data_IF_589262563526
#
_entry.id   IF_589262563526
#
_cell.length_a   1.000
_cell.length_b   1.000
_cell.length_c   1.000
_cell.angle_alpha   90.00
_cell.angle_beta   90.00
_cell.angle_gamma   90.00
#
_symmetry.space_group_name_H-M   'P 1'
#
loop_
_entity.id
_entity.type
_entity.pdbx_description
1 polymer ?
#
# COMPACT_ATOMS: atom_id res chain seq x y z
N UNK A 1 27.84 56.85 36.11
CA UNK A 1 28.78 55.80 34.86
C UNK A 1 27.26 55.13 34.01
N UNK A 2 26.43 55.78 32.93
CA UNK A 2 26.72 57.12 32.41
C UNK A 2 27.70 56.36 31.11
N UNK A 3 27.29 56.67 30.24
CA UNK A 3 27.31 56.51 28.49
C UNK A 3 26.62 55.85 27.55
N UNK A 4 25.77 56.50 27.31
CA UNK A 4 26.20 56.88 25.96
C UNK A 4 26.05 56.55 24.55
N UNK A 5 25.16 56.24 23.62
CA UNK A 5 25.66 56.57 21.60
C UNK A 5 23.82 55.88 21.53
N UNK A 6 22.85 56.21 20.83
CA UNK A 6 22.75 57.55 20.29
C UNK A 6 22.95 57.66 19.31
N UNK A 7 22.56 56.93 18.25
CA UNK A 7 22.89 57.40 16.48
C UNK A 7 20.89 57.25 16.20
N UNK A 8 21.59 59.16 15.69
CA UNK A 8 20.03 59.33 15.02
C UNK A 8 20.30 59.13 13.41
N UNK A 9 19.21 58.75 13.21
CA UNK A 9 18.81 58.40 11.46
C UNK A 9 17.77 59.41 11.37
N UNK A 10 18.56 60.39 10.55
CA UNK A 10 17.48 61.68 9.77
C UNK A 10 16.91 60.82 8.67
N UNK A 11 15.83 60.88 9.06
CA UNK A 11 14.44 60.85 7.78
C UNK A 11 14.46 61.75 7.26
N UNK A 12 14.62 62.02 5.62
CA UNK A 12 14.57 62.59 4.31
C UNK A 12 12.52 62.58 4.41
N UNK A 13 12.18 63.73 4.79
CA UNK A 13 10.56 63.55 3.78
C UNK A 13 10.65 63.73 2.16
N UNK A 14 10.10 62.29 1.60
CA UNK A 14 10.08 62.90 0.09
C UNK A 14 8.84 62.76 0.41
N UNK A 15 8.52 63.42 -0.98
CA UNK A 15 7.60 64.36 -1.89
C UNK A 15 6.80 63.69 -2.32
N UNK A 16 4.99 63.32 -2.15
CA UNK A 16 4.26 62.49 -3.16
C UNK A 16 4.33 63.87 -4.00
N UNK A 17 4.48 63.73 -5.42
CA UNK A 17 3.62 63.81 -6.83
C UNK A 17 3.73 62.97 -7.59
N UNK A 18 2.97 62.26 -8.05
CA UNK A 18 2.38 61.67 -9.46
C UNK A 18 2.94 60.06 -9.15
N UNK A 19 1.66 59.73 -8.81
CA UNK A 19 1.08 58.63 -9.01
C UNK A 19 -0.29 58.09 -9.43
N UNK A 20 -1.06 59.17 -9.85
CA UNK A 20 -2.42 59.09 -9.81
C UNK A 20 -2.85 58.73 -11.67
N UNK A 21 -1.74 58.82 -12.71
CA UNK A 21 -2.32 58.26 -13.80
C UNK A 21 -1.63 56.72 -14.59
N UNK A 22 -1.12 56.12 -13.65
CA UNK A 22 -0.42 54.68 -14.15
C UNK A 22 -1.67 54.01 -13.43
N UNK A 23 -1.96 53.71 -12.57
CA UNK A 23 -3.11 52.93 -11.76
C UNK A 23 -3.79 52.78 -12.45
N UNK A 24 -4.99 53.69 -13.47
CA UNK A 24 -5.81 53.22 -14.22
C UNK A 24 -5.53 52.56 -15.64
N UNK A 25 -4.43 52.04 -16.18
CA UNK A 25 -4.48 51.92 -17.51
C UNK A 25 -3.63 49.94 -16.93
N UNK A 26 -3.22 50.01 -15.79
CA UNK A 26 -2.37 48.57 -15.27
C UNK A 26 -4.31 47.56 -14.60
N UNK A 27 -5.02 48.23 -14.34
CA UNK A 27 -6.23 47.99 -13.65
C UNK A 27 -7.06 47.22 -14.96
N UNK A 28 -7.13 47.59 -16.13
CA UNK A 28 -7.36 47.13 -17.03
C UNK A 28 -6.89 45.83 -18.18
N UNK A 29 -5.97 45.64 -17.91
CA UNK A 29 -4.85 44.55 -18.23
C UNK A 29 -5.15 43.62 -17.49
N UNK A 30 -5.16 44.07 -15.88
CA UNK A 30 -5.30 42.54 -15.03
C UNK A 30 -6.60 42.10 -14.96
N UNK A 31 -7.86 42.60 -15.31
CA UNK A 31 -9.19 41.80 -15.42
C UNK A 31 -8.87 40.97 -16.21
N UNK A 32 -8.48 41.33 -17.65
CA UNK A 32 -8.95 39.96 -18.61
C UNK A 32 -7.97 38.80 -18.01
N UNK A 33 -6.99 38.59 -17.79
CA UNK A 33 -6.17 37.86 -17.14
C UNK A 33 -6.77 37.15 -16.29
N UNK A 34 -6.97 37.41 -15.13
CA UNK A 34 -8.04 36.52 -14.32
C UNK A 34 -9.02 35.87 -14.84
N UNK A 35 -10.02 36.21 -15.84
CA UNK A 35 -10.86 35.12 -16.23
C UNK A 35 -9.93 34.25 -16.92
N UNK A 36 -9.39 34.26 -17.95
CA UNK A 36 -8.68 33.44 -18.61
C UNK A 36 -8.14 32.31 -17.70
N UNK A 37 -7.31 32.81 -16.43
CA UNK A 37 -6.85 32.15 -15.46
C UNK A 37 -8.11 31.08 -14.72
N UNK A 38 -9.26 31.83 -14.24
CA UNK A 38 -10.23 31.34 -13.85
C UNK A 38 -11.10 29.61 -14.76
N UNK A 39 -11.09 30.19 -16.04
CA UNK A 39 -11.74 29.11 -17.09
C UNK A 39 -10.78 27.77 -16.86
N UNK A 40 -9.46 28.45 -17.29
CA UNK A 40 -8.39 27.14 -17.29
C UNK A 40 -8.10 26.66 -16.23
N UNK A 41 -8.74 26.75 -14.88
CA UNK A 41 -8.86 25.48 -13.65
C UNK A 41 -9.83 25.05 -13.42
N UNK A 42 -11.15 25.25 -14.25
CA UNK A 42 -12.36 24.83 -14.38
C UNK A 42 -12.39 23.69 -15.58
N UNK A 43 -11.42 23.73 -16.19
CA UNK A 43 -11.57 22.94 -17.60
C UNK A 43 -10.72 21.87 -16.72
N UNK A 44 -9.59 22.16 -16.44
CA UNK A 44 -8.64 21.19 -15.71
C UNK A 44 -9.23 20.44 -14.08
N UNK A 45 -10.12 21.30 -13.86
CA UNK A 45 -11.02 20.30 -12.47
C UNK A 45 -11.83 19.15 -13.30
N UNK A 46 -12.38 19.56 -14.44
CA UNK A 46 -13.32 18.73 -15.42
C UNK A 46 -12.89 17.30 -15.57
N UNK A 47 -11.42 17.89 -16.23
CA UNK A 47 -10.52 16.41 -16.72
C UNK A 47 -10.32 15.79 -15.52
N UNK A 48 -9.95 16.21 -14.57
CA UNK A 48 -9.48 15.50 -13.29
C UNK A 48 -10.70 14.98 -12.67
N UNK A 49 -11.86 15.30 -12.93
CA UNK A 49 -13.11 14.40 -12.63
C UNK A 49 -13.98 13.54 -13.75
N UNK A 50 -13.18 13.44 -14.78
CA UNK A 50 -13.92 12.58 -15.86
C UNK A 50 -12.72 11.26 -15.60
N UNK A 51 -11.25 11.56 -14.85
CA UNK A 51 -10.50 10.78 -15.13
C UNK A 51 -10.82 9.78 -13.32
N UNK A 52 -11.07 11.06 -12.61
CA UNK A 52 -11.64 9.88 -11.47
C UNK A 52 -12.83 9.18 -11.63
N UNK A 53 -13.83 9.54 -12.38
CA UNK A 53 -15.18 8.40 -12.81
C UNK A 53 -14.73 7.37 -13.42
N UNK A 54 -14.05 7.66 -14.56
CA UNK A 54 -13.53 6.65 -15.29
C UNK A 54 -12.96 5.54 -14.46
N UNK A 55 -11.57 5.67 -13.55
CA UNK A 55 -11.29 5.07 -12.67
C UNK A 55 -12.13 4.38 -11.43
N UNK A 56 -13.36 5.05 -10.95
CA UNK A 56 -14.28 4.42 -10.39
C UNK A 56 -15.12 3.19 -10.91
N UNK A 57 -15.38 4.02 -12.10
CA UNK A 57 -16.40 2.30 -12.89
C UNK A 57 -15.14 1.56 -13.04
N UNK A 58 -14.16 1.78 -13.16
CA UNK A 58 -13.10 0.37 -14.01
C UNK A 58 -13.11 -0.37 -12.88
N UNK A 59 -12.66 0.09 -11.31
CA UNK A 59 -13.15 -0.63 -10.07
C UNK A 59 -14.23 -0.82 -9.66
N UNK A 60 -15.40 -0.68 -9.87
CA UNK A 60 -16.10 -1.44 -9.74
C UNK A 60 -17.11 -2.48 -10.77
N UNK A 61 -16.28 -2.31 -11.92
CA UNK A 61 -16.40 -3.48 -13.15
C UNK A 61 -15.60 -4.33 -12.65
N UNK A 62 -14.12 -3.95 -11.70
CA UNK A 62 -13.36 -5.66 -11.70
C UNK A 62 -14.06 -5.83 -10.15
N UNK A 63 -14.41 -5.11 -9.47
CA UNK A 63 -15.32 -5.55 -7.99
C UNK A 63 -16.53 -6.73 -8.10
N UNK A 64 -16.81 -6.43 -9.80
CA UNK A 64 -17.97 -7.22 -10.33
C UNK A 64 -17.41 -8.76 -11.17
N UNK A 65 -16.59 -8.58 -11.49
CA UNK A 65 -16.22 -10.03 -11.98
C UNK A 65 -15.74 -10.33 -10.81
N UNK A 66 -15.36 -10.22 -9.88
CA UNK A 66 -14.90 -10.89 -8.62
C UNK A 66 -15.91 -11.74 -7.86
N UNK A 67 -17.01 -10.69 -7.76
CA UNK A 67 -18.02 -11.18 -7.10
C UNK A 67 -18.69 -12.45 -7.63
N UNK A 68 -18.94 -11.97 -9.11
CA UNK A 68 -19.41 -13.06 -10.26
C UNK A 68 -18.43 -14.37 -10.32
N UNK A 69 -17.04 -13.97 -10.28
CA UNK A 69 -15.97 -15.35 -10.25
C UNK A 69 -16.15 -16.24 -9.00
N UNK A 70 -16.55 -15.73 -7.73
CA UNK A 70 -16.79 -16.18 -6.45
C UNK A 70 -17.78 -17.02 -6.47
N UNK A 71 -19.10 -15.99 -6.81
CA UNK A 71 -20.29 -17.28 -7.14
C UNK A 71 -20.04 -18.13 -8.04
N UNK A 72 -19.59 -18.93 -9.05
CA UNK A 72 -19.46 -19.47 -10.24
C UNK A 72 -18.69 -20.76 -9.05
N UNK A 73 -17.52 -20.75 -8.80
CA UNK A 73 -17.13 -21.40 -7.69
C UNK A 73 -17.65 -21.97 -6.74
N UNK A 74 -18.68 -21.14 -5.72
CA UNK A 74 -19.24 -21.35 -5.22
C UNK A 74 -20.51 -22.11 -5.46
N UNK A 75 -21.23 -21.66 -6.77
CA UNK A 75 -22.19 -23.13 -7.26
C UNK A 75 -21.36 -24.47 -8.04
N UNK A 76 -20.02 -24.37 -8.23
CA UNK A 76 -19.43 -25.06 -8.74
C UNK A 76 -18.79 -26.20 -7.57
N UNK A 77 -18.95 -25.54 -6.30
CA UNK A 77 -18.47 -26.40 -4.95
C UNK A 77 -20.16 -26.79 -4.99
N UNK A 78 -20.84 -26.38 -4.67
CA UNK A 78 -22.28 -26.98 -4.09
C UNK A 78 -22.90 -27.90 -5.02
N UNK A 79 -22.85 -27.66 -6.36
CA UNK A 79 -22.90 -29.20 -7.10
C UNK A 79 -21.76 -30.07 -6.92
N UNK A 80 -21.28 -29.89 -6.85
CA UNK A 80 -20.00 -30.95 -6.40
C UNK A 80 -20.78 -31.43 -5.03
N UNK A 81 -20.81 -31.11 -4.39
CA UNK A 81 -21.36 -31.76 -2.42
C UNK A 81 -22.65 -32.60 -3.00
N UNK A 82 -23.45 -31.82 -3.79
CA UNK A 82 -25.03 -32.47 -4.35
C UNK A 82 -24.87 -34.00 -4.79
N UNK A 83 -23.59 -33.73 -5.58
CA UNK A 83 -23.12 -34.55 -6.61
C UNK A 83 -22.72 -36.27 -5.77
N UNK A 84 -21.72 -35.69 -5.06
CA UNK A 84 -21.64 -36.92 -3.83
C UNK A 84 -22.60 -37.12 -2.40
N UNK A 85 -23.58 -36.56 -2.48
CA UNK A 85 -24.42 -36.73 -1.73
C UNK A 85 -25.93 -37.92 -2.22
N UNK A 86 -25.84 -38.11 -3.34
CA UNK A 86 -26.46 -38.82 -3.65
C UNK A 86 -25.96 -40.79 -3.95
N UNK A 87 -24.52 -40.78 -3.86
CA UNK A 87 -23.97 -41.83 -3.92
C UNK A 87 -23.77 -42.46 -2.73
N UNK A 88 -24.23 -42.12 -1.44
CA UNK A 88 -24.85 -43.00 -0.32
C UNK A 88 -26.04 -43.86 -0.07
N UNK A 89 -25.88 -45.02 -1.23
CA UNK A 89 -26.46 -45.94 -0.95
C UNK A 89 -26.31 -46.97 -0.02
N UNK A 90 -26.92 -46.81 1.40
CA UNK A 90 -26.07 -47.49 2.56
C UNK A 90 -25.55 -49.09 2.03
N UNK A 91 -24.56 -49.46 1.89
CA UNK A 91 -24.07 -50.73 1.91
C UNK A 91 -24.94 -52.24 2.38
N UNK A 92 -25.66 -52.73 2.26
CA UNK A 92 -26.23 -53.85 3.25
C UNK A 92 -25.00 -54.42 2.44
N UNK A 93 -23.89 -55.17 4.02
CA UNK A 93 -23.48 -56.15 3.80
C UNK A 93 -23.77 -57.52 3.53
N UNK A 94 -23.45 -58.10 2.57
CA UNK A 94 -24.11 -59.59 1.62
C UNK A 94 -22.46 -59.63 1.28
N UNK A 95 -22.26 -60.85 2.04
CA UNK A 95 -21.02 -61.54 1.55
C UNK A 95 -21.60 -62.23 -0.08
N UNK A 96 -19.84 -62.14 -0.73
CA UNK A 96 -19.36 -63.27 -1.76
C UNK A 96 -18.85 -62.91 -2.31
N UNK A 97 -17.41 -63.55 -2.10
CA UNK A 97 -16.51 -63.96 -3.39
C UNK A 97 -17.21 -64.72 -4.17
N UNK A 98 -16.84 -65.04 -6.04
CA UNK A 98 -15.59 -64.56 -6.15
C UNK A 98 -15.30 -64.74 -7.30
N UNK A 99 -13.67 -64.44 -8.13
CA UNK A 99 -13.34 -64.78 -9.32
C UNK A 99 -13.53 -63.81 -10.96
N UNK A 100 -12.63 -63.45 -11.19
CA UNK A 100 -11.89 -63.59 -12.94
C UNK A 100 -11.81 -62.42 -13.15
N UNK A 101 -10.06 -62.60 -14.06
CA UNK A 101 -9.64 -61.59 -14.98
C UNK A 101 -10.16 -61.84 -16.41
N UNK A 102 -10.71 -61.08 -17.21
CA UNK A 102 -9.01 -61.26 -17.86
C UNK A 102 -8.57 -59.68 -18.86
N UNK A 103 -7.59 -59.21 -19.09
CA UNK A 103 -6.86 -59.17 -20.48
C UNK A 103 -7.80 -58.29 -21.72
N UNK A 104 -6.59 -57.70 -22.59
CA UNK A 104 -6.86 -57.58 -23.54
C UNK A 104 -8.33 -55.64 -23.47
N UNK A 105 -7.58 -54.76 -24.29
CA UNK A 105 -7.31 -54.77 -25.75
C UNK A 105 -6.58 -53.25 -26.08
N UNK A 106 -5.74 -53.32 -26.78
CA UNK A 106 -4.96 -52.49 -28.21
C UNK A 106 -5.71 -51.78 -28.72
N UNK A 107 -6.06 -50.45 -28.77
CA UNK A 107 -6.27 -49.95 -30.47
C UNK A 107 -5.74 -48.61 -30.87
N UNK A 108 -4.96 -48.71 -31.81
CA UNK A 108 -4.22 -47.26 -32.84
C UNK A 108 -5.19 -46.30 -33.61
N UNK A 109 -4.32 -45.17 -33.90
CA UNK A 109 -4.35 -43.98 -34.72
C UNK A 109 -5.74 -43.78 -35.28
N UNK A 110 -5.60 -42.58 -35.62
CA UNK A 110 -6.50 -41.78 -36.81
C UNK A 110 -5.37 -40.60 -37.05
N UNK A 111 -4.34 -39.91 -37.93
CA UNK A 111 -4.44 -39.14 -39.42
C UNK A 111 -4.84 -37.72 -39.27
N UNK A 112 -3.69 -36.91 -39.42
CA UNK A 112 -3.71 -35.65 -39.98
C UNK A 112 -4.95 -35.50 -41.14
N UNK A 113 -5.54 -34.54 -41.50
CA UNK A 113 -4.69 -33.89 -42.91
C UNK A 113 -4.36 -32.81 -43.10
N UNK A 114 -3.36 -32.07 -43.78
CA UNK A 114 -2.84 -31.40 -44.36
C UNK A 114 -3.93 -30.77 -45.14
N UNK A 115 -3.15 -29.14 -45.59
CA UNK A 115 -3.21 -28.27 -47.09
C UNK A 115 -4.45 -27.41 -46.54
N UNK A 116 -4.52 -25.77 -46.45
CA UNK A 116 -4.63 -25.03 -47.35
C UNK A 116 -3.95 -23.91 -47.26
N UNK A 117 -3.42 -23.42 -48.49
CA UNK A 117 -2.66 -22.68 -49.20
C UNK A 117 -3.57 -21.11 -49.27
N UNK A 118 -2.91 -20.14 -48.50
CA UNK A 118 -3.80 -19.31 -48.64
C UNK A 118 -2.59 -17.74 -49.00
N UNK A 119 -2.21 -17.63 -50.67
CA UNK A 119 -1.39 -16.45 -50.46
C UNK A 119 -2.45 -15.02 -49.51
N UNK A 120 -1.17 -14.61 -48.47
CA UNK A 120 -1.71 -13.03 -48.32
C UNK A 120 -0.79 -12.31 -48.63
N UNK A 121 -1.07 -10.78 -49.28
CA UNK A 121 -0.29 -10.03 -49.97
C UNK A 121 0.63 -9.34 -48.64
N UNK A 122 1.76 -9.00 -48.92
CA UNK A 122 2.71 -8.58 -47.79
C UNK A 122 2.15 -6.77 -48.27
N UNK A 123 1.29 -6.53 -46.55
CA UNK A 123 0.82 -5.16 -46.31
C UNK A 123 2.07 -4.15 -45.22
N UNK A 124 2.53 -3.70 -46.08
CA UNK A 124 3.34 -2.66 -45.63
C UNK A 124 2.73 -2.04 -44.22
N UNK A 125 3.12 -2.98 -43.20
CA UNK A 125 3.34 -2.46 -41.24
C UNK A 125 4.50 -1.79 -41.24
N UNK A 126 4.41 -0.73 -41.19
CA UNK A 126 5.59 -0.20 -40.28
C UNK A 126 6.00 -0.74 -39.22
N UNK A 127 7.46 -0.69 -39.70
CA UNK A 127 8.36 -1.25 -38.22
C UNK A 127 8.14 -0.84 -37.10
N UNK A 128 7.36 -0.78 -35.99
CA UNK A 128 7.83 -0.74 -35.10
C UNK A 128 9.07 -1.81 -34.80
N UNK A 129 9.84 -1.08 -34.33
CA UNK A 129 11.36 -1.99 -33.95
C UNK A 129 11.04 -3.12 -33.06
N UNK A 130 11.08 -4.21 -33.52
CA UNK A 130 11.19 -5.64 -32.34
C UNK A 130 11.73 -5.20 -30.79
N UNK A 131 12.64 -4.12 -30.61
CA UNK A 131 13.22 -3.60 -29.91
C UNK A 131 11.79 -2.90 -28.94
N UNK A 132 11.13 -1.84 -29.78
CA UNK A 132 9.94 -1.42 -29.05
C UNK A 132 8.63 -2.30 -28.15
N UNK A 133 8.74 -3.53 -28.83
CA UNK A 133 7.55 -4.76 -28.50
C UNK A 133 8.45 -5.26 -26.89
N UNK A 134 9.97 -5.37 -27.05
CA UNK A 134 10.52 -5.77 -25.78
C UNK A 134 10.50 -5.04 -24.24
N UNK A 135 10.72 -3.58 -24.80
CA UNK A 135 10.82 -2.44 -23.82
C UNK A 135 9.00 -2.36 -23.34
N UNK A 136 8.06 -2.32 -24.07
CA UNK A 136 7.10 -2.25 -23.96
C UNK A 136 6.51 -3.66 -23.09
N UNK A 137 6.89 -4.91 -23.55
CA UNK A 137 6.76 -6.17 -22.36
C UNK A 137 7.33 -6.40 -21.33
N UNK A 138 8.37 -5.47 -21.68
CA UNK A 138 9.36 -5.30 -19.97
C UNK A 138 8.12 -4.45 -18.72
N UNK A 139 7.88 -3.02 -19.62
CA UNK A 139 7.34 -2.26 -18.86
C UNK A 139 5.80 -3.08 -18.22
N UNK A 140 5.30 -4.31 -18.67
CA UNK A 140 4.13 -4.71 -18.21
C UNK A 140 4.73 -5.82 -17.13
N UNK A 141 5.50 -6.65 -16.83
CA UNK A 141 5.88 -7.44 -15.69
C UNK A 141 6.15 -6.53 -14.39
N UNK A 142 6.38 -5.44 -14.85
CA UNK A 142 7.04 -4.53 -13.58
C UNK A 142 5.93 -3.75 -12.62
N UNK A 143 4.54 -4.23 -13.32
CA UNK A 143 3.27 -3.52 -13.01
C UNK A 143 2.55 -4.48 -11.35
N UNK A 144 3.17 -5.27 -11.18
CA UNK A 144 2.99 -5.97 -10.38
C UNK A 144 3.32 -5.85 -8.74
N UNK A 145 4.34 -4.80 -8.68
CA UNK A 145 4.82 -4.92 -7.51
C UNK A 145 5.06 -3.10 -7.19
N UNK A 146 4.04 -2.84 -6.80
CA UNK A 146 3.79 -1.54 -6.31
C UNK A 146 4.55 -1.36 -4.38
N UNK A 147 4.55 -0.14 -4.13
CA UNK A 147 4.85 -0.10 -2.94
C UNK A 147 3.99 -0.05 -2.31
N UNK A 148 4.00 -0.77 -0.67
CA UNK A 148 3.03 -0.20 -0.18
C UNK A 148 2.24 0.97 0.13
N UNK A 149 1.28 1.32 0.46
CA UNK A 149 0.22 2.28 0.63
C UNK A 149 0.36 2.53 2.00
N UNK A 150 1.04 2.81 2.66
CA UNK A 150 1.87 3.43 3.49
C UNK A 150 2.04 4.76 4.27
N UNK A 151 2.36 5.50 5.39
CA UNK A 151 2.29 6.65 5.71
C UNK A 151 4.20 6.65 5.95
N UNK A 152 4.55 5.19 5.82
CA UNK A 152 6.43 5.32 6.16
C UNK A 152 6.48 5.19 4.54
N UNK A 153 6.32 4.64 3.63
CA UNK A 153 6.16 4.49 1.86
C UNK A 153 6.22 6.51 1.78
N UNK A 154 5.31 7.24 2.07
CA UNK A 154 5.03 8.56 1.93
C UNK A 154 6.15 9.38 2.64
N UNK A 155 6.80 8.38 3.61
CA UNK A 155 8.01 8.59 4.15
C UNK A 155 9.24 8.80 3.56
N UNK A 156 9.16 7.78 2.70
CA UNK A 156 10.88 7.02 2.00
C UNK A 156 10.62 8.20 0.82
N UNK A 157 9.40 8.08 -0.21
CA UNK A 157 9.45 9.40 -1.18
C UNK A 157 9.70 11.13 -0.58
N UNK A 158 9.61 11.57 0.42
CA UNK A 158 9.69 12.69 0.82
C UNK A 158 11.14 12.98 1.27
N UNK A 159 11.48 14.20 0.84
CA UNK A 159 12.56 15.36 1.53
C UNK A 159 12.69 14.98 2.94
N UNK A 160 13.84 14.14 3.63
CA UNK A 160 14.28 14.19 5.10
C UNK A 160 13.53 15.27 5.74
N UNK A 161 12.90 15.81 7.19
CA UNK A 161 12.26 16.41 7.33
C UNK A 161 11.31 17.22 6.99
N UNK A 162 11.03 17.02 5.92
CA UNK A 162 9.57 17.24 5.44
C UNK A 162 8.22 17.11 6.30
N UNK A 163 6.97 18.28 5.67
CA UNK A 163 6.09 17.54 6.20
C UNK A 163 5.73 16.25 6.47
N UNK A 164 5.68 15.58 5.52
CA UNK A 164 5.26 14.27 5.35
C UNK A 164 6.31 13.03 6.76
N UNK A 165 7.60 13.61 6.20
CA UNK A 165 8.36 12.74 7.46
C UNK A 165 8.42 13.10 8.99
N UNK A 166 7.70 14.03 9.32
CA UNK A 166 7.70 14.66 10.50
C UNK A 166 6.19 14.03 10.74
N UNK A 167 4.86 13.63 10.08
CA UNK A 167 3.85 13.15 10.12
C UNK A 167 4.00 11.26 10.00
N UNK A 168 4.75 11.11 9.46
CA UNK A 168 5.24 9.25 9.81
C UNK A 168 5.95 9.28 11.49
N UNK A 169 6.59 10.45 11.78
CA UNK A 169 7.39 10.36 12.82
C UNK A 169 6.45 10.16 14.00
N UNK A 170 5.37 11.58 13.73
CA UNK A 170 4.01 11.75 14.76
C UNK A 170 3.59 10.42 14.81
N UNK A 171 3.28 9.80 13.49
CA UNK A 171 2.12 8.87 13.44
C UNK A 171 2.62 7.18 14.28
N UNK A 172 4.12 6.98 14.13
CA UNK A 172 5.06 6.40 14.81
C UNK A 172 4.76 6.22 15.89
N UNK A 173 4.80 7.95 16.67
CA UNK A 173 4.89 8.01 18.27
C UNK A 173 3.67 7.78 18.88
N UNK A 174 2.85 7.90 18.10
CA UNK A 174 1.38 8.20 18.86
C UNK A 174 1.11 6.48 18.71
N UNK A 175 1.45 5.49 17.46
CA UNK A 175 1.18 4.33 18.02
C UNK A 175 2.09 3.41 18.82
N UNK A 176 3.51 4.12 19.18
CA UNK A 176 4.43 3.35 20.28
C UNK A 176 3.76 3.69 21.58
N UNK A 177 3.38 4.87 21.80
CA UNK A 177 2.19 5.62 23.05
C UNK A 177 0.90 5.09 23.23
N UNK A 178 0.41 4.88 22.15
CA UNK A 178 -0.79 3.54 22.48
C UNK A 178 -0.34 2.13 22.92
N UNK A 179 0.56 1.54 22.19
CA UNK A 179 1.34 0.49 22.28
C UNK A 179 1.56 0.15 24.08
N UNK A 180 2.11 1.20 24.41
CA UNK A 180 2.15 1.37 26.11
C UNK A 180 1.21 1.76 26.32
N UNK A 181 0.50 2.35 26.22
CA UNK A 181 -0.91 2.59 27.26
C UNK A 181 -1.36 1.21 27.08
N UNK A 182 -1.64 0.38 26.26
CA UNK A 182 -2.00 -0.62 26.39
C UNK A 182 -1.70 -1.93 27.02
N UNK A 183 -0.13 -1.63 26.91
CA UNK A 183 0.91 -2.60 28.10
C UNK A 183 0.85 -2.09 29.39
N UNK A 184 0.31 -1.22 29.79
CA UNK A 184 0.17 -0.93 31.22
C UNK A 184 -0.91 -1.29 31.93
N UNK A 185 -2.21 -0.92 31.29
CA UNK A 185 -3.62 -1.35 31.06
C UNK A 185 -3.66 -2.82 31.28
N UNK A 186 -3.30 -3.22 30.12
CA UNK A 186 -2.80 -4.98 29.92
C UNK A 186 -2.29 -5.67 31.52
N UNK A 187 -0.94 -4.92 32.40
CA UNK A 187 -0.14 -5.83 32.63
C UNK A 187 -0.28 -4.98 34.08
N UNK A 188 -0.65 -6.15 35.26
CA UNK A 188 0.04 -5.59 36.37
C UNK A 188 1.37 -6.19 35.91
N UNK A 189 2.81 -5.36 36.38
CA UNK A 189 3.98 -5.33 35.94
C UNK A 189 4.63 -6.09 37.03
N UNK A 190 4.28 -6.71 37.61
CA UNK A 190 4.15 -7.68 38.60
C UNK A 190 4.13 -8.88 38.03
N UNK A 191 4.77 -9.47 37.52
CA UNK A 191 5.73 -10.64 36.80
C UNK A 191 5.11 -11.67 37.75
N UNK A 192 4.13 -11.98 38.13
CA UNK A 192 3.70 -13.60 39.13
C UNK A 192 3.52 -14.60 37.90
N UNK A 193 4.53 -15.02 37.81
CA UNK A 193 4.71 -16.54 36.88
C UNK A 193 4.13 -17.71 37.52
N UNK A 194 3.16 -17.40 37.28
CA UNK A 194 1.94 -19.15 37.86
C UNK A 194 2.06 -19.61 36.96
N UNK A 195 2.68 -21.28 36.33
CA UNK A 195 2.13 -21.49 34.99
C UNK A 195 0.90 -22.06 35.27
N UNK A 196 0.49 -21.74 33.83
CA UNK A 196 -1.25 -21.87 33.72
C UNK A 196 -1.63 -23.57 33.68
N UNK A 197 -2.47 -23.57 33.22
CA UNK A 197 -3.21 -25.17 33.05
C UNK A 197 -2.85 -25.86 31.92
N UNK A 198 -2.45 -26.79 31.72
CA UNK A 198 -1.58 -27.52 30.07
C UNK A 198 -2.89 -27.02 28.93
N UNK A 199 -3.97 -27.44 29.16
CA UNK A 199 -5.34 -26.41 28.23
C UNK A 199 -4.67 -25.38 27.90
N UNK A 200 -4.16 -24.18 28.59
CA UNK A 200 -4.22 -23.06 28.23
C UNK A 200 -2.59 -22.69 27.59
N UNK A 201 -2.03 -23.29 27.91
CA UNK A 201 -0.05 -23.61 27.14
C UNK A 201 -0.97 -23.51 25.37
N UNK A 202 -1.50 -24.83 25.12
CA UNK A 202 -1.67 -25.14 23.80
C UNK A 202 -2.50 -23.67 22.89
N UNK A 203 -3.47 -23.41 23.70
CA UNK A 203 -4.25 -22.26 23.19
C UNK A 203 -3.52 -21.31 23.10
N UNK A 204 -2.38 -20.62 24.30
CA UNK A 204 -1.48 -19.36 23.85
C UNK A 204 -0.15 -19.90 22.90
N UNK A 205 0.27 -20.89 22.86
CA UNK A 205 1.21 -21.11 21.60
C UNK A 205 0.90 -20.93 19.91
N UNK A 206 -0.84 -21.46 19.92
CA UNK A 206 -1.38 -21.25 18.51
C UNK A 206 -1.60 -19.60 18.67
N UNK A 207 -1.81 -18.86 19.82
CA UNK A 207 -2.42 -17.73 19.49
C UNK A 207 -1.24 -16.62 19.37
N UNK A 208 0.39 -16.93 20.08
CA UNK A 208 1.45 -15.98 19.52
C UNK A 208 1.95 -16.41 18.43
N UNK A 209 1.74 -17.78 17.57
CA UNK A 209 1.87 -18.01 16.29
C UNK A 209 1.13 -17.26 15.35
N UNK A 210 -0.42 -16.86 15.67
CA UNK A 210 -1.13 -16.26 14.85
C UNK A 210 -1.00 -15.18 14.74
N UNK A 211 -0.78 -14.71 16.24
CA UNK A 211 -0.29 -13.29 16.13
C UNK A 211 1.45 -12.72 15.52
N UNK A 212 2.08 -13.84 15.20
CA UNK A 212 3.23 -13.32 14.51
C UNK A 212 2.96 -13.21 13.11
N UNK A 213 1.90 -14.51 12.83
CA UNK A 213 1.72 -14.09 11.35
C UNK A 213 1.00 -13.05 11.15
N UNK A 214 0.57 -12.55 12.03
CA UNK A 214 -0.78 -11.29 11.74
C UNK A 214 0.33 -9.95 12.10
N UNK A 215 1.11 -10.23 11.77
CA UNK A 215 2.57 -8.75 11.63
C UNK A 215 2.98 -8.53 10.44
N UNK A 216 2.44 -7.93 9.51
CA UNK A 216 2.64 -7.69 8.54
C UNK A 216 3.54 -6.26 8.54
N UNK A 217 3.51 -5.83 8.80
CA UNK A 217 4.61 -4.97 9.32
C UNK A 217 6.34 -5.51 9.09
N UNK A 218 6.44 -6.18 9.99
CA UNK A 218 7.80 -6.91 10.27
C UNK A 218 8.29 -7.67 8.45
N UNK A 219 7.29 -8.04 8.22
CA UNK A 219 7.54 -8.76 6.90
C UNK A 219 7.75 -7.66 5.66
N UNK A 220 6.95 -7.20 6.01
CA UNK A 220 6.51 -5.96 4.56
C UNK A 220 7.83 -4.84 5.00
N UNK A 221 8.50 -4.66 5.74
CA UNK A 221 9.70 -3.72 5.82
C UNK A 221 11.07 -4.18 5.46
N UNK A 222 11.15 -5.73 5.88
CA UNK A 222 11.96 -6.51 5.32
C UNK A 222 11.91 -7.10 4.31
N UNK A 223 10.54 -7.43 3.25
CA UNK A 223 10.92 -7.29 2.13
C UNK A 223 11.32 -5.84 1.28
N UNK A 224 10.63 -5.19 1.89
CA UNK A 224 10.75 -3.68 0.73
C UNK A 224 12.38 -3.35 1.07
N UNK A 225 12.78 -3.26 1.99
CA UNK A 225 14.48 -3.46 2.11
C UNK A 225 15.30 -4.16 0.92
N UNK A 226 14.54 -6.07 1.35
CA UNK A 226 15.38 -6.28 0.52
C UNK A 226 14.82 -6.05 -1.19
N UNK A 227 13.86 -6.08 -1.40
CA UNK A 227 13.30 -5.54 -3.00
C UNK A 227 14.51 -4.43 -3.43
N UNK A 228 14.50 -3.33 -2.53
CA UNK A 228 14.90 -2.13 -2.52
C UNK A 228 16.72 -2.32 -2.91
N UNK A 229 17.22 -2.97 -2.48
CA UNK A 229 19.12 -3.33 -1.82
C UNK A 229 18.99 -4.09 -3.31
N UNK A 230 18.10 -4.80 -4.01
CA UNK A 230 18.27 -5.68 -5.34
C UNK A 230 17.97 -4.83 -6.32
N UNK A 231 17.02 -3.76 -6.48
CA UNK A 231 16.66 -2.30 -7.35
C UNK A 231 18.05 -1.64 -7.65
N UNK A 232 19.01 -2.06 -8.59
CA UNK A 232 20.02 -0.81 -8.40
C UNK A 232 19.59 1.01 -8.94
N UNK A 233 18.24 0.70 -9.40
CA UNK A 233 17.69 2.44 -9.81
C UNK A 233 16.61 2.59 -9.07
N UNK A 234 16.91 2.57 -7.48
CA UNK A 234 15.58 2.91 -5.89
C UNK A 234 15.40 4.15 -6.38
N UNK A 235 16.82 5.41 -6.89
CA UNK A 235 16.80 6.52 -6.25
C UNK A 235 16.49 6.68 -7.50
N UNK A 236 15.76 6.46 -8.87
CA UNK A 236 14.89 7.10 -9.49
C UNK A 236 13.42 6.70 -9.41
N UNK A 237 13.24 5.61 -8.87
CA UNK A 237 12.23 5.23 -8.41
C UNK A 237 11.13 6.31 -7.04
N UNK A 238 12.42 6.35 -6.05
CA UNK A 238 11.88 7.15 -5.00
C UNK A 238 11.93 8.46 -5.02
N UNK A 239 12.84 8.94 -5.81
CA UNK A 239 13.41 10.52 -5.55
C UNK A 239 13.30 11.29 -6.94
N UNK A 240 12.63 10.58 -7.82
CA UNK A 240 12.46 11.26 -9.31
C UNK A 240 14.02 11.74 -9.96
N UNK A 241 14.89 11.37 -9.33
CA UNK A 241 16.58 12.00 -9.94
C UNK A 241 16.03 11.59 -11.49
N UNK A 242 16.54 12.21 -12.62
CA UNK A 242 16.49 11.93 -13.77
C UNK A 242 18.17 11.25 -13.56
N UNK A 243 18.51 10.16 -15.15
CA UNK A 243 19.60 9.39 -14.83
C UNK A 243 21.02 10.16 -15.02
N UNK A 244 21.13 11.26 -15.27
CA UNK A 244 22.26 11.99 -15.29
C UNK A 244 22.68 13.18 -14.26
N UNK A 245 21.86 12.54 -13.14
CA UNK A 245 22.24 13.56 -11.99
C UNK A 245 23.34 12.57 -11.06
N UNK A 246 23.92 13.09 -9.92
CA UNK A 246 25.05 12.65 -9.47
C UNK A 246 24.68 11.24 -8.81
N UNK A 247 25.09 10.42 -8.64
CA UNK A 247 24.81 8.87 -7.71
C UNK A 247 24.53 9.24 -6.36
N UNK A 248 23.28 8.37 -5.60
CA UNK A 248 22.94 9.22 -4.72
C UNK A 248 23.90 8.93 -3.46
N UNK A 249 23.89 9.69 -2.75
CA UNK A 249 24.83 9.35 -1.49
C UNK A 249 24.69 7.82 -1.10
N UNK A 250 25.55 7.40 0.48
CA UNK A 250 24.89 6.59 1.17
C UNK A 250 24.28 7.11 2.43
N UNK A 251 23.74 8.53 2.88
CA UNK A 251 22.91 8.69 3.11
C UNK A 251 21.67 9.01 2.87
N UNK A 252 21.43 9.33 1.52
CA UNK A 252 20.00 9.18 1.31
C UNK A 252 19.35 7.91 1.59
N UNK A 253 20.04 6.71 1.06
CA UNK A 253 19.43 5.54 0.72
C UNK A 253 19.47 5.64 2.47
N UNK A 254 20.10 5.92 3.63
CA UNK A 254 20.02 5.37 4.51
C UNK A 254 18.68 6.10 5.74
N UNK A 255 18.63 7.57 5.01
CA UNK A 255 17.33 8.32 5.31
C UNK A 255 16.21 7.83 4.36
N UNK A 256 16.04 7.99 3.39
CA UNK A 256 14.97 7.49 2.63
C UNK A 256 14.82 5.75 2.61
N UNK A 257 15.47 5.38 2.63
CA UNK A 257 14.72 3.39 2.90
C UNK A 257 15.37 3.05 4.09
N UNK A 258 16.21 3.08 4.86
CA UNK A 258 16.89 2.59 6.12
C UNK A 258 15.72 3.08 7.25
N UNK A 259 15.76 3.99 7.55
CA UNK A 259 14.88 4.85 8.73
C UNK A 259 13.60 4.67 8.86
N UNK A 260 12.64 4.63 8.07
CA UNK A 260 11.68 4.21 7.80
C UNK A 260 11.26 2.89 7.49
N UNK A 261 11.74 1.64 7.09
CA UNK A 261 11.52 0.69 7.20
C UNK A 261 12.35 0.15 8.33
N UNK A 262 13.09 0.77 9.32
CA UNK A 262 13.25 0.59 10.52
C UNK A 262 12.39 0.83 11.66
N UNK A 263 11.84 2.04 11.17
CA UNK A 263 10.97 2.50 12.07
C UNK A 263 9.85 1.18 12.28
N UNK A 264 9.08 1.14 10.59
CA UNK A 264 7.92 0.25 10.74
C UNK A 264 8.48 -1.04 11.06
N UNK A 265 9.13 -1.73 11.45
CA UNK A 265 9.86 -2.90 11.79
C UNK A 265 9.79 -3.03 13.23
N UNK A 266 10.45 -1.82 13.89
CA UNK A 266 10.07 -1.87 15.97
C UNK A 266 8.97 -1.58 16.01
N UNK A 267 7.90 -0.81 15.05
CA UNK A 267 6.64 -0.64 15.57
C UNK A 267 5.98 -2.57 15.42
N UNK A 268 6.06 -2.54 14.16
CA UNK A 268 5.14 -4.52 14.36
C UNK A 268 5.79 -5.44 15.29
N UNK A 269 7.12 -4.62 15.72
CA UNK A 269 8.08 -5.74 16.45
C UNK A 269 7.70 -5.32 18.06
N UNK A 270 7.16 -4.13 18.09
CA UNK A 270 6.18 -3.51 19.85
C UNK A 270 4.80 -4.21 19.78
N UNK A 271 4.02 -3.95 18.54
CA UNK A 271 2.95 -4.12 18.52
C UNK A 271 3.00 -6.42 18.69
N UNK A 272 3.84 -6.80 18.20
CA UNK A 272 4.51 -8.15 18.59
C UNK A 272 4.71 -8.71 20.20
N UNK A 273 5.50 -7.70 20.42
CA UNK A 273 5.76 -8.06 21.82
C UNK A 273 4.64 -7.37 22.80
N UNK A 274 4.19 -6.84 22.78
CA UNK A 274 2.93 -6.08 23.53
C UNK A 274 1.34 -7.44 23.77
N UNK A 275 1.42 -7.59 22.08
CA UNK A 275 0.45 -9.33 22.45
C UNK A 275 1.27 -10.04 23.11
N UNK A 276 2.07 -10.34 22.85
CA UNK A 276 2.79 -11.59 23.00
C UNK A 276 2.87 -11.48 25.05
N UNK A 277 3.13 -10.49 25.16
CA UNK A 277 2.64 -9.72 26.91
C UNK A 277 1.56 -10.51 27.35
N UNK A 278 0.58 -9.78 26.60
CA UNK A 278 -1.03 -10.01 27.09
C UNK A 278 -1.55 -11.28 27.51
N UNK A 279 -0.93 -12.29 25.73
CA UNK A 279 -1.20 -13.66 25.57
C UNK A 279 -0.73 -14.09 26.98
N UNK A 280 0.19 -14.22 27.50
CA UNK A 280 1.22 -14.63 28.03
C UNK A 280 0.49 -14.22 29.98
N UNK A 281 -0.42 -13.43 30.06
CA UNK A 281 -0.58 -12.61 31.71
C UNK A 281 -1.91 -12.55 31.58
N UNK A 282 -2.47 -12.88 30.17
CA UNK A 282 -4.42 -13.14 30.56
C UNK A 282 -4.84 -14.78 30.88
N UNK A 283 -5.72 -14.80 31.55
CA UNK A 283 -6.03 -16.38 31.88
C UNK A 283 -7.60 -16.64 31.24
N UNK A 284 -8.18 -15.14 30.89
CA UNK A 284 -9.43 -15.12 30.14
C UNK A 284 -9.38 -14.93 28.83
N UNK A 285 -9.75 -15.35 27.72
CA UNK A 285 -10.46 -15.14 26.65
C UNK A 285 -10.89 -14.29 26.16
N UNK A 286 -11.47 -14.07 26.87
CA UNK A 286 -12.68 -12.58 26.24
C UNK A 286 -11.71 -11.48 25.99
N UNK A 287 -10.80 -11.35 27.73
CA UNK A 287 -10.34 -10.27 27.92
C UNK A 287 -9.26 -10.43 26.76
N UNK A 288 -8.76 -11.26 26.45
CA UNK A 288 -7.91 -11.74 25.15
C UNK A 288 -8.11 -11.12 24.20
N UNK A 289 -9.65 -11.31 23.80
CA UNK A 289 -9.75 -10.59 22.44
C UNK A 289 -9.86 -9.14 22.10
N UNK A 290 -10.53 -8.91 23.58
CA UNK A 290 -10.59 -7.34 23.94
C UNK A 290 -9.48 -6.68 23.20
N UNK A 291 -8.50 -6.91 24.48
CA UNK A 291 -6.79 -6.63 23.71
C UNK A 291 -6.27 -6.61 22.76
N UNK A 292 -6.81 -7.98 21.93
CA UNK A 292 -6.16 -8.14 20.48
C UNK A 292 -6.95 -6.77 19.60
N UNK A 293 -8.16 -6.86 19.67
CA UNK A 293 -8.65 -6.16 18.99
C UNK A 293 -8.65 -4.30 19.43
N UNK A 294 -8.48 -4.15 20.40
CA UNK A 294 -7.53 -3.24 20.27
C UNK A 294 -6.38 -2.95 19.83
N UNK A 295 -5.53 -3.91 19.79
CA UNK A 295 -3.74 -4.34 19.26
C UNK A 295 -4.40 -3.91 17.75
N UNK A 296 -5.37 -4.36 16.96
CA UNK A 296 -5.61 -4.17 15.23
C UNK A 296 -6.14 -2.91 15.39
N UNK A 297 -6.53 -2.11 15.89
CA UNK A 297 -6.85 -1.01 15.40
C UNK A 297 -5.60 -0.29 16.04
N UNK A 298 -4.68 -0.26 16.52
CA UNK A 298 -3.11 0.88 17.05
C UNK A 298 -2.55 0.23 15.61
N UNK A 299 -2.70 -0.95 15.01
CA UNK A 299 -1.75 -1.77 13.73
C UNK A 299 -2.25 -1.02 12.33
N UNK A 300 -3.77 -0.42 12.66
CA UNK A 300 -4.35 -0.14 11.57
C UNK A 300 -4.03 1.45 11.23
N UNK A 301 -3.59 1.89 12.35
CA UNK A 301 -3.74 3.47 12.65
C UNK A 301 -3.11 4.35 11.43
N UNK A 302 -1.74 3.81 11.02
CA UNK A 302 -1.09 4.49 9.98
C UNK A 302 -1.22 4.74 8.85
N UNK A 303 -2.24 3.49 8.16
CA UNK A 303 -2.86 3.29 7.06
C UNK A 303 -3.81 4.30 6.86
N UNK A 304 -4.77 4.21 8.31
CA UNK A 304 -5.77 5.19 8.26
C UNK A 304 -5.17 6.55 8.29
N UNK A 305 -3.60 6.89 8.82
CA UNK A 305 -3.48 8.36 8.53
C UNK A 305 -3.30 8.62 7.15
N UNK A 306 -2.21 7.70 6.31
CA UNK A 306 -1.84 7.64 5.31
C UNK A 306 -3.22 8.21 3.93
N UNK A 307 -4.76 7.50 4.26
CA UNK A 307 -6.17 7.45 3.99
C UNK A 307 -6.42 8.59 3.92
N UNK A 308 -6.37 9.44 5.11
CA UNK A 308 -6.61 11.01 5.34
C UNK A 308 -5.51 11.80 4.81
N UNK A 309 -4.25 11.46 4.65
CA UNK A 309 -3.31 12.17 3.26
C UNK A 309 -3.90 12.21 2.03
N UNK A 310 -4.37 10.85 1.58
CA UNK A 310 -4.73 10.65 0.25
C UNK A 310 -6.25 11.46 -0.01
N UNK A 311 -7.30 11.96 1.17
CA UNK A 311 -7.95 12.18 0.84
C UNK A 311 -7.90 14.21 1.12
N UNK A 312 -6.83 14.42 0.90
CA UNK A 312 -6.11 16.07 1.16
C UNK A 312 -6.59 16.54 2.46
N UNK A 313 -7.06 15.83 3.38
CA UNK A 313 -7.79 16.66 4.85
C UNK A 313 -6.37 17.05 5.46
N UNK A 314 -5.14 16.53 5.10
CA UNK A 314 -3.92 17.26 6.40
C UNK A 314 -3.64 18.56 4.95
N UNK A 315 -3.92 19.03 3.52
CA UNK A 315 -3.17 19.73 3.08
C UNK A 315 -3.08 19.16 1.43
N UNK A 316 -2.87 20.08 0.67
CA UNK A 316 -3.10 20.07 -0.83
C UNK A 316 -1.38 19.07 -1.14
N UNK A 317 -0.47 19.63 -0.13
CA UNK A 317 0.81 19.32 -0.24
C UNK A 317 1.47 17.92 0.05
N UNK A 318 0.86 17.42 1.09
CA UNK A 318 0.30 15.81 1.80
C UNK A 318 -0.73 15.29 0.39
N UNK A 319 -1.63 15.72 -0.10
CA UNK A 319 -2.28 14.39 -1.09
C UNK A 319 -1.19 14.56 -2.25
N UNK A 320 -0.70 15.95 -2.64
CA UNK A 320 0.00 15.30 -4.14
C UNK A 320 1.49 14.51 -3.81
N UNK A 321 1.61 13.75 -2.29
CA UNK A 321 2.94 13.04 -2.34
C UNK A 321 2.27 11.61 -2.22
N UNK A 322 0.92 11.65 -1.92
CA UNK A 322 -0.05 10.13 -1.88
C UNK A 322 -0.20 9.64 -3.21
N UNK A 323 -0.48 10.97 -3.98
CA UNK A 323 -0.63 10.47 -5.55
C UNK A 323 0.73 10.35 -6.17
N UNK A 324 1.45 10.57 -5.99
CA UNK A 324 3.02 10.16 -6.49
C UNK A 324 3.32 8.74 -5.76
N UNK A 325 2.61 8.02 -4.91
CA UNK A 325 2.93 7.35 -4.06
C UNK A 325 2.24 5.61 -4.64
N UNK A 326 1.75 6.41 -5.16
CA UNK A 326 0.26 5.39 -6.15
C UNK A 326 0.95 5.02 -7.54
#
# INVERSE_FOLDING_TARGET
>A
SENTTKELLCLHPIRPHRLDIEHQHVTMITGNNNEALANGREEEQRDIEIVLERRMRLQQEEMRREINNLRDEMRNFLSKVESTSDSDAIPTFSDNLPQDLPVEQQQDVESQPSAASGRQRPRRTGGSSPLSNILRRNRSRSSNQSLPEDIFTMMMMSRPCSASWALGIFVWACQITLCILISIEGGDFGFSWKPPDAKVYIGQGISIFFVFLAQGDMFSSVRTIQWLRRNSRWDILLLGKEENEDPPSIWDWILHILIPNVLKFIQGFAVFFVSFFIIMTRSNLLDLIKDFTSLMIVSELDNIAFDFTAYGYLGESLYLKTVDAQ
#
